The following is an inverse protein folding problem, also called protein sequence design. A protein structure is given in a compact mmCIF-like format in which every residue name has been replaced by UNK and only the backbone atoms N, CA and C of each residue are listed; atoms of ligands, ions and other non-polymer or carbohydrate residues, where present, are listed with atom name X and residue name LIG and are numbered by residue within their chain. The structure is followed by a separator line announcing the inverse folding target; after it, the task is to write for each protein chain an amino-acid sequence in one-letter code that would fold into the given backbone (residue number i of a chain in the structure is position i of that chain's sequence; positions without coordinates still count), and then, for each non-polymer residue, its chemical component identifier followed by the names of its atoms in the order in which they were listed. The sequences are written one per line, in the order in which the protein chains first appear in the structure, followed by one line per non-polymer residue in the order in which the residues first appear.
data_IF_755582185948
#
_entry.id   IF_755582185948
#
_cell.length_a   1.000
_cell.length_b   1.000
_cell.length_c   1.000
_cell.angle_alpha   90.00
_cell.angle_beta   90.00
_cell.angle_gamma   90.00
#
_symmetry.space_group_name_H-M   'P 1'
#
loop_
_entity.id
_entity.type
_entity.pdbx_description
1 polymer ?
#
# COMPACT_ATOMS: atom_id res chain seq x y z
N UNK A 1 25.20 18.54 -19.82
CA UNK A 1 23.97 18.56 -18.68
C UNK A 1 23.13 17.96 -17.67
N UNK A 2 23.90 17.51 -16.82
CA UNK A 2 23.43 16.61 -15.62
C UNK A 2 22.75 17.04 -15.10
N UNK A 3 20.91 16.38 -15.43
CA UNK A 3 20.03 16.58 -14.64
C UNK A 3 19.78 15.93 -12.70
N UNK A 4 20.35 16.92 -11.73
CA UNK A 4 20.15 16.69 -10.63
C UNK A 4 18.63 15.96 -10.58
N UNK A 5 18.38 15.24 -11.10
CA UNK A 5 16.64 14.66 -10.56
C UNK A 5 16.50 14.62 -8.59
N UNK A 6 15.78 15.40 -8.57
CA UNK A 6 15.51 15.06 -6.64
C UNK A 6 15.20 13.34 -6.55
N UNK A 7 15.62 12.91 -6.43
CA UNK A 7 15.92 11.61 -6.22
C UNK A 7 14.06 11.32 -5.13
N UNK A 8 12.96 10.71 -5.87
CA UNK A 8 12.06 10.54 -5.03
C UNK A 8 12.23 9.63 -3.87
N UNK A 9 10.96 9.98 -3.00
CA UNK A 9 11.03 9.67 -1.39
C UNK A 9 9.57 9.19 -0.95
N UNK A 10 9.76 7.65 -0.73
CA UNK A 10 8.46 7.68 0.00
C UNK A 10 8.49 8.14 1.61
N UNK A 11 7.86 8.19 2.06
CA UNK A 11 7.92 8.33 3.59
C UNK A 11 6.50 7.52 3.93
N UNK A 12 6.20 7.03 5.34
CA UNK A 12 5.27 6.41 5.77
C UNK A 12 5.70 6.73 7.36
N UNK A 13 4.17 6.89 8.00
CA UNK A 13 4.04 6.94 9.25
C UNK A 13 3.19 5.90 9.41
N UNK A 14 2.76 5.99 11.53
CA UNK A 14 2.01 4.76 11.72
C UNK A 14 1.19 5.67 12.98
N UNK A 15 -0.32 5.87 12.52
CA UNK A 15 -1.04 6.12 13.60
C UNK A 15 -2.22 5.13 13.86
N UNK A 16 -2.44 5.04 15.71
CA UNK A 16 -3.72 4.27 15.59
C UNK A 16 -4.02 2.74 14.49
N UNK A 17 -2.95 2.23 14.78
CA UNK A 17 -2.84 1.10 13.36
C UNK A 17 -2.89 1.29 11.93
N UNK A 18 -3.17 2.54 12.03
CA UNK A 18 -2.78 2.58 10.51
C UNK A 18 -1.07 3.34 9.94
N UNK A 19 -0.88 2.51 8.94
CA UNK A 19 0.52 2.59 8.09
C UNK A 19 0.23 3.77 6.93
N UNK A 20 -0.30 4.79 6.69
CA UNK A 20 0.37 6.16 5.76
C UNK A 20 1.23 6.41 4.70
N UNK A 21 1.26 6.10 3.79
CA UNK A 21 2.10 6.51 2.45
C UNK A 21 1.99 7.98 1.94
N UNK A 22 3.41 8.75 2.30
CA UNK A 22 3.20 9.76 1.21
C UNK A 22 4.43 9.94 0.35
N UNK A 23 3.88 10.07 -1.03
CA UNK A 23 4.83 10.04 -1.53
C UNK A 23 4.75 9.12 -3.19
N UNK A 24 5.69 8.74 -4.08
CA UNK A 24 5.65 7.78 -5.14
C UNK A 24 5.90 6.11 -4.39
N UNK A 25 4.98 5.41 -4.93
CA UNK A 25 5.16 3.97 -4.52
C UNK A 25 6.16 3.20 -6.01
N UNK A 26 7.03 2.62 -6.56
CA UNK A 26 7.41 2.52 -6.86
C UNK A 26 8.91 1.50 -6.46
N UNK A 27 9.82 1.09 -7.60
CA UNK A 27 10.54 -0.18 -7.29
C UNK A 27 11.69 0.65 -7.28
N UNK A 28 12.05 1.81 -7.38
CA UNK A 28 13.23 2.83 -6.50
C UNK A 28 12.82 2.97 -5.14
N UNK A 29 11.51 3.49 -4.92
CA UNK A 29 11.26 3.87 -3.30
C UNK A 29 10.98 2.83 -2.26
N UNK A 30 10.38 1.73 -2.80
CA UNK A 30 9.72 0.52 -1.80
C UNK A 30 10.74 -0.11 -1.58
N UNK A 31 12.52 -0.13 -1.96
CA UNK A 31 13.42 -0.80 -1.83
C UNK A 31 13.55 -0.21 -0.15
N UNK A 32 13.88 1.21 -0.06
CA UNK A 32 14.02 1.90 0.96
C UNK A 32 13.05 1.73 2.18
N UNK A 33 11.90 2.02 1.71
CA UNK A 33 10.54 1.68 2.52
C UNK A 33 11.14 0.09 3.53
N UNK A 34 11.39 -0.91 2.60
CA UNK A 34 11.02 -2.15 3.67
C UNK A 34 12.37 -2.23 4.39
N UNK A 35 13.62 -1.88 3.90
CA UNK A 35 14.51 -1.54 4.98
C UNK A 35 13.95 -0.74 6.14
N UNK A 36 13.17 0.52 6.22
CA UNK A 36 13.33 1.09 7.06
C UNK A 36 11.61 0.60 7.79
N UNK A 37 11.26 -0.42 7.26
CA UNK A 37 9.99 -0.75 7.81
C UNK A 37 10.23 -1.58 9.09
N UNK A 38 10.88 -2.41 8.28
CA UNK A 38 11.81 -3.79 9.28
C UNK A 38 12.78 -3.36 10.63
N UNK A 39 13.47 -2.06 10.24
CA UNK A 39 13.96 -1.47 11.57
C UNK A 39 12.99 -0.58 12.33
N UNK A 40 11.82 -0.32 12.20
CA UNK A 40 10.72 0.55 12.54
C UNK A 40 10.21 -0.76 13.39
N UNK A 41 9.63 -1.64 13.02
CA UNK A 41 8.46 -2.98 13.43
C UNK A 41 9.41 -3.59 14.87
N UNK A 42 10.60 -3.83 14.38
CA UNK A 42 11.89 -4.01 14.97
C UNK A 42 11.87 -3.75 16.82
N UNK A 43 11.52 -2.33 16.63
CA UNK A 43 11.74 -1.02 17.25
C UNK A 43 10.63 -1.27 18.05
N UNK A 44 9.24 -1.07 17.62
CA UNK A 44 8.35 -0.28 18.07
C UNK A 44 7.18 -1.88 17.01
N UNK A 45 7.13 -2.90 18.29
CA UNK A 45 6.08 -3.66 17.56
C UNK A 45 4.67 -3.22 17.47
N UNK A 46 4.24 -3.40 16.38
CA UNK A 46 2.72 -2.42 15.68
C UNK A 46 2.02 -2.95 14.96
N UNK A 47 1.04 -4.01 15.42
CA UNK A 47 -0.14 -4.34 14.59
C UNK A 47 -0.54 -3.55 13.45
N UNK A 48 -0.63 -3.92 12.21
CA UNK A 48 -1.16 -2.58 11.14
C UNK A 48 -2.64 -3.36 10.65
N UNK A 49 -3.25 -2.63 10.91
CA UNK A 49 -4.83 -3.06 10.74
C UNK A 49 -5.66 -2.47 9.59
N UNK A 50 -4.62 -1.04 9.78
CA UNK A 50 -5.30 -0.83 7.89
C UNK A 50 -3.98 0.00 6.79
N UNK A 51 -4.42 0.07 5.42
CA UNK A 51 -2.96 1.42 5.31
C UNK A 51 -4.04 2.42 4.51
N UNK A 52 -3.38 3.37 4.36
CA UNK A 52 -3.65 5.00 3.49
C UNK A 52 -3.13 5.05 2.68
N UNK A 53 -4.14 5.56 1.63
CA UNK A 53 -3.04 5.37 -0.11
C UNK A 53 -3.04 7.20 -0.51
N UNK A 54 -4.17 7.96 0.54
CA UNK A 54 -4.45 8.76 -0.01
C UNK A 54 -3.04 9.74 -0.36
N UNK A 55 -2.06 10.07 0.40
CA UNK A 55 -0.72 10.67 0.50
C UNK A 55 -0.22 10.39 -1.19
N UNK A 56 -0.85 9.06 -1.50
CA UNK A 56 0.33 8.13 -2.09
C UNK A 56 0.22 8.97 -4.17
N UNK A 57 1.62 9.60 -4.47
CA UNK A 57 1.42 10.39 -5.88
C UNK A 57 1.22 9.51 -7.33
N UNK A 58 2.03 8.02 -7.04
CA UNK A 58 2.44 7.20 -7.86
C UNK A 58 2.12 6.03 -7.20
N UNK A 59 1.64 4.61 -8.47
CA UNK A 59 1.59 3.41 -7.94
C UNK A 59 1.93 2.83 -9.12
N UNK A 60 2.18 1.32 -9.48
CA UNK A 60 2.29 0.13 -9.98
C UNK A 60 2.09 -0.91 -9.28
N UNK A 61 2.27 -1.99 -10.33
CA UNK A 61 2.60 -3.33 -9.34
C UNK A 61 3.52 -3.56 -8.22
N UNK A 62 4.50 -2.79 -8.13
CA UNK A 62 5.11 -2.73 -6.85
C UNK A 62 4.73 -2.18 -5.80
N UNK A 63 3.52 -1.37 -5.80
CA UNK A 63 2.40 -0.67 -4.75
C UNK A 63 1.53 -2.23 -4.55
N UNK A 64 0.97 -3.01 -4.86
CA UNK A 64 0.75 -4.26 -5.03
C UNK A 64 1.41 -5.14 -4.19
N UNK A 65 2.59 -5.54 -4.40
CA UNK A 65 3.90 -6.20 -4.18
C UNK A 65 4.18 -5.89 -2.37
N UNK A 66 3.92 -4.44 -2.21
CA UNK A 66 4.23 -4.20 -1.02
C UNK A 66 3.27 -4.37 0.25
N UNK A 67 2.33 -4.17 -0.58
CA UNK A 67 0.86 -4.72 -0.16
C UNK A 67 0.86 -5.68 0.57
N UNK A 68 0.90 -7.00 -0.26
CA UNK A 68 1.29 -8.38 -0.18
C UNK A 68 2.04 -8.45 1.15
N UNK A 69 3.15 -8.20 0.62
CA UNK A 69 4.65 -8.41 1.36
C UNK A 69 4.44 -8.20 3.10
N UNK A 70 3.31 -6.70 3.46
CA UNK A 70 2.63 -6.75 4.45
C UNK A 70 1.96 -7.15 5.25
N UNK A 71 1.15 -7.52 4.22
CA UNK A 71 -0.27 -8.32 4.91
C UNK A 71 -0.11 -10.39 5.06
N UNK A 72 1.15 -10.14 4.61
CA UNK A 72 1.57 -11.85 4.79
C UNK A 72 2.29 -12.23 6.23
N UNK A 73 2.50 -10.38 7.12
CA UNK A 73 3.20 -10.07 8.18
C UNK A 73 2.20 -10.13 9.56
N UNK A 74 0.96 -9.74 8.74
CA UNK A 74 -0.54 -9.44 9.72
C UNK A 74 -1.01 -10.97 10.05
N UNK A 75 -1.59 -10.83 11.10
CA UNK A 75 -2.48 -12.20 11.19
C UNK A 75 -3.89 -11.87 10.87
N UNK A 76 -4.52 -10.09 11.03
CA UNK A 76 -5.72 -9.87 10.43
C UNK A 76 -5.49 -9.37 8.88
N UNK A 77 -6.61 -9.24 8.04
CA UNK A 77 -6.74 -9.04 6.77
C UNK A 77 -6.42 -7.45 6.70
N UNK A 78 -5.47 -6.98 5.93
CA UNK A 78 -5.40 -5.20 6.00
C UNK A 78 -6.51 -4.78 5.12
N UNK A 79 -7.37 -3.56 5.56
CA UNK A 79 -8.24 -2.28 5.19
C UNK A 79 -7.44 -1.81 4.40
N UNK A 80 -7.88 -1.49 2.96
CA UNK A 80 -7.18 -0.60 2.06
C UNK A 80 -8.20 0.81 2.15
N UNK A 81 -7.50 1.55 1.87
CA UNK A 81 -8.01 2.97 2.39
C UNK A 81 -7.68 3.94 1.54
N UNK A 82 -8.63 4.18 0.40
CA UNK A 82 -8.56 5.21 -0.52
C UNK A 82 -7.10 5.03 -1.62
N UNK A 83 -7.78 3.76 -1.48
CA UNK A 83 -6.32 3.15 -2.72
C UNK A 83 -6.85 3.35 -4.14
N UNK A 84 -5.77 4.12 -4.97
CA UNK A 84 -5.68 4.33 -6.77
C UNK A 84 -6.42 3.47 -7.71
N UNK A 85 -7.17 4.30 -8.32
CA UNK A 85 -8.12 3.06 -9.30
C UNK A 85 -7.12 2.16 -9.95
N UNK A 86 -6.02 2.78 -10.42
CA UNK A 86 -4.70 1.24 -11.07
C UNK A 86 -4.40 0.32 -10.08
N UNK A 87 -4.31 0.76 -8.96
CA UNK A 87 -3.85 -0.19 -8.12
C UNK A 87 -5.62 -1.26 -8.01
N UNK A 88 -6.70 -0.65 -7.33
CA UNK A 88 -7.75 -0.96 -7.21
C UNK A 88 -8.28 -2.32 -8.52
N UNK A 89 -7.77 -1.68 -9.89
CA UNK A 89 -7.47 -2.74 -11.37
C UNK A 89 -6.77 -3.59 -11.06
N UNK A 90 -5.52 -3.16 -10.79
CA UNK A 90 -4.49 -4.52 -10.36
C UNK A 90 -4.86 -5.26 -9.58
N UNK A 91 -5.82 -5.06 -8.11
CA UNK A 91 -6.30 -6.23 -7.02
C UNK A 91 -7.26 -7.20 -7.60
N UNK A 92 -8.41 -6.53 -8.65
CA UNK A 92 -9.33 -7.46 -9.45
C UNK A 92 -8.40 -8.13 -10.29
N UNK A 93 -7.48 -7.50 -11.05
CA UNK A 93 -7.20 -8.41 -12.18
C UNK A 93 -6.09 -9.51 -11.37
N UNK A 94 -5.68 -9.41 -10.29
CA UNK A 94 -4.79 -10.72 -9.56
C UNK A 94 -5.74 -11.48 -8.85
N UNK A 95 -7.36 -11.26 -8.75
CA UNK A 95 -8.27 -12.13 -7.29
C UNK A 95 -7.99 -11.74 -6.53
N UNK A 96 -7.33 -10.56 -5.77
CA UNK A 96 -6.66 -10.31 -4.55
C UNK A 96 -7.68 -9.74 -3.44
N UNK A 97 -9.05 -9.88 -3.88
CA UNK A 97 -10.37 -8.96 -3.00
C UNK A 97 -10.54 -10.03 -1.80
N UNK A 98 -10.12 -11.46 -1.74
CA UNK A 98 -10.65 -12.01 -1.03
C UNK A 98 -9.18 -11.65 0.40
N UNK A 99 -7.78 -11.18 0.00
CA UNK A 99 -6.61 -10.85 0.73
C UNK A 99 -6.80 -10.19 1.53
N UNK A 100 -7.89 -8.45 1.01
CA UNK A 100 -7.46 -7.44 1.66
C UNK A 100 -9.32 -7.12 1.86
N UNK A 101 -8.99 -6.27 3.06
CA UNK A 101 -10.44 -5.47 3.40
C UNK A 101 -10.48 -4.66 2.62
N UNK A 102 -11.63 -4.59 1.54
CA UNK A 102 -12.05 -3.15 0.47
C UNK A 102 -13.00 -2.07 1.23
N UNK A 103 -13.18 -0.91 1.34
CA UNK A 103 -13.83 -0.04 1.53
C UNK A 103 -15.19 -0.46 0.75
N UNK A 104 -17.12 -0.45 1.12
CA UNK A 104 -17.97 -0.49 0.77
C UNK A 104 -17.52 -0.10 -0.95
N UNK A 105 -17.64 0.98 -0.85
CA UNK A 105 -17.18 1.83 -1.86
C UNK A 105 -16.66 1.33 -3.26
N UNK A 106 -15.46 0.78 -3.12
CA UNK A 106 -14.70 -0.16 -3.68
C UNK A 106 -14.89 -1.97 -4.41
N UNK A 107 -16.09 -1.92 -3.55
CA UNK A 107 -16.88 -3.58 -4.04
C UNK A 107 -18.00 -3.11 -5.26
N UNK A 108 -18.38 -2.08 -5.35
CA UNK A 108 -19.83 -2.05 -5.57
C UNK A 108 -19.47 -2.09 -7.36
N UNK A 109 -18.07 -1.87 -8.10
CA UNK A 109 -17.56 -1.96 -9.48
C UNK A 109 -18.12 -3.26 -10.16
N UNK A 110 -18.78 -4.43 -9.33
CA UNK A 110 -19.02 -6.04 -9.80
C UNK A 110 -20.33 -6.62 -10.03
N UNK A 111 -21.13 -5.47 -9.37
CA UNK A 111 -22.41 -6.05 -9.60
C UNK A 111 -23.27 -5.77 -9.98
N UNK A 112 -22.74 -5.35 -11.27
CA UNK A 112 -24.19 -5.12 -12.53
C UNK A 112 -23.90 -6.20 -14.31
N UNK A 113 -23.60 -7.43 -13.49
CA UNK A 113 -24.01 -8.64 -14.07
C UNK A 113 -25.24 -9.34 -13.82
N UNK A 114 -26.75 -8.81 -14.10
CA UNK A 114 -27.56 -9.84 -14.34
C UNK A 114 -27.84 -9.91 -15.63
#
# INVERSE_FOLDING_TARGET
MFFKSKKAVLKFSVSDQCLNFEGPVNADTVSQFVKQWQIHIKKTPVEVLSVDWSAVTESDSTGLALMLSIQAKQAAHLSLKNVPPKLLTLLHLYDLEEVFELPAAAQLSHGAVL
#
